data_IF_057049772702
#
_entry.id   IF_057049772702
#
_cell.length_a   1.000
_cell.length_b   1.000
_cell.length_c   1.000
_cell.angle_alpha   90.00
_cell.angle_beta   90.00
_cell.angle_gamma   90.00
#
_symmetry.space_group_name_H-M   'P 1'
#
loop_
_entity.id
_entity.type
_entity.pdbx_description
1 polymer ?
#
# COMPACT_ATOMS: atom_id res chain seq x y z
N UNK A 1 -13.78 8.37 8.30
CA UNK A 1 -13.32 9.33 7.21
C UNK A 1 -13.87 8.41 6.28
N UNK A 2 -15.22 9.08 5.22
CA UNK A 2 -15.76 9.17 3.93
C UNK A 2 -15.08 8.01 3.14
N UNK A 3 -15.35 7.04 2.33
CA UNK A 3 -14.79 6.28 1.60
C UNK A 3 -14.23 6.91 0.51
N UNK A 4 -15.10 7.96 -0.76
CA UNK A 4 -14.80 8.59 -1.55
C UNK A 4 -13.67 9.46 -1.20
N UNK A 5 -13.02 9.84 -0.04
CA UNK A 5 -12.33 10.69 0.15
C UNK A 5 -10.40 9.77 0.67
N UNK A 6 -10.64 8.07 0.57
CA UNK A 6 -9.61 7.75 0.97
C UNK A 6 -7.93 7.99 -0.10
N UNK A 7 -7.79 8.48 -1.43
CA UNK A 7 -7.23 8.47 -2.07
C UNK A 7 -6.50 9.71 -1.62
N UNK A 8 -6.80 10.95 -1.72
CA UNK A 8 -6.51 12.09 -0.91
C UNK A 8 -5.65 11.29 0.93
N UNK A 9 -6.15 10.91 2.02
CA UNK A 9 -5.29 10.53 2.67
C UNK A 9 -4.49 9.77 2.74
N UNK A 10 -4.26 8.86 1.73
CA UNK A 10 -3.27 8.01 1.34
C UNK A 10 -1.84 8.84 0.51
N UNK A 11 -2.41 9.31 0.23
CA UNK A 11 -1.24 10.37 -0.80
C UNK A 11 -0.52 11.10 0.24
N UNK A 12 -1.30 11.64 1.65
CA UNK A 12 -0.41 12.52 2.87
C UNK A 12 0.59 11.01 3.66
N UNK A 13 -0.32 10.20 3.93
CA UNK A 13 0.36 9.47 4.54
C UNK A 13 1.25 8.76 3.86
N UNK A 14 1.41 8.22 2.90
CA UNK A 14 2.23 7.73 1.80
C UNK A 14 3.70 8.98 1.94
N UNK A 15 3.51 9.89 1.88
CA UNK A 15 4.56 11.00 1.53
C UNK A 15 4.98 11.47 3.02
N UNK A 16 4.30 10.79 3.95
CA UNK A 16 5.07 10.93 5.06
C UNK A 16 6.08 9.70 5.29
N UNK A 17 6.00 8.83 4.77
CA UNK A 17 7.04 7.43 4.44
C UNK A 17 5.99 6.16 5.41
N UNK A 18 4.40 6.64 5.76
CA UNK A 18 3.63 5.20 6.42
C UNK A 18 3.32 4.79 5.26
N UNK A 19 3.19 3.13 5.74
CA UNK A 19 2.21 1.54 5.06
C UNK A 19 0.73 1.97 5.51
N UNK A 20 -0.32 1.48 5.01
CA UNK A 20 -1.17 1.54 5.41
C UNK A 20 -2.08 0.19 4.69
N UNK A 21 -2.62 -0.90 5.66
CA UNK A 21 -3.37 -1.49 5.47
C UNK A 21 -5.00 -1.06 5.06
N UNK A 22 -5.24 -1.46 3.81
CA UNK A 22 -6.80 -1.43 3.53
C UNK A 22 -8.20 -2.47 3.86
N UNK A 23 -8.90 -2.45 4.70
CA UNK A 23 -9.74 -3.57 5.27
C UNK A 23 -10.63 -3.37 4.72
N UNK A 24 -11.45 -4.31 3.76
CA UNK A 24 -12.96 -3.91 3.38
C UNK A 24 -13.38 -5.04 3.65
N UNK A 25 -15.09 -4.97 3.74
CA UNK A 25 -15.87 -5.97 4.21
C UNK A 25 -16.33 -7.07 3.33
N UNK A 26 -16.03 -8.42 3.55
CA UNK A 26 -16.09 -9.15 2.00
C UNK A 26 -17.41 -10.21 2.60
N UNK A 27 -17.81 -10.26 1.30
CA UNK A 27 -19.56 -10.90 1.68
C UNK A 27 -20.59 -10.56 2.00
N UNK A 28 -21.81 -10.83 1.93
CA UNK A 28 -23.53 -9.62 2.08
C UNK A 28 -23.64 -9.81 3.35
N UNK A 29 -23.27 -8.35 3.25
CA UNK A 29 -24.33 -7.65 4.84
C UNK A 29 -25.68 -8.25 5.15
N UNK A 30 -26.73 -8.21 4.14
CA UNK A 30 -28.38 -8.94 4.07
C UNK A 30 -28.04 -10.06 4.83
N UNK A 31 -27.09 -11.14 4.58
CA UNK A 31 -27.18 -12.77 4.54
C UNK A 31 -26.20 -13.12 5.65
N UNK A 32 -25.46 -12.53 6.45
CA UNK A 32 -24.83 -12.93 7.26
C UNK A 32 -25.25 -12.64 8.78
N UNK A 33 -25.73 -13.17 9.28
CA UNK A 33 -25.63 -13.22 11.12
C UNK A 33 -24.35 -12.60 11.89
N UNK A 34 -24.05 -11.73 12.19
CA UNK A 34 -23.28 -10.90 13.36
C UNK A 34 -22.24 -9.66 12.26
N UNK A 35 -21.19 -9.98 12.61
CA UNK A 35 -20.03 -9.00 11.93
C UNK A 35 -19.52 -9.69 10.44
N UNK A 36 -19.85 -8.90 9.70
CA UNK A 36 -19.31 -9.31 8.14
C UNK A 36 -17.56 -9.35 8.23
N UNK A 37 -17.76 -10.51 7.75
CA UNK A 37 -15.57 -10.87 7.59
C UNK A 37 -14.95 -9.73 7.22
N UNK A 38 -13.75 -9.29 6.98
CA UNK A 38 -13.64 -8.34 6.84
C UNK A 38 -12.08 -8.81 6.41
N UNK A 39 -10.85 -8.44 5.53
CA UNK A 39 -10.00 -8.71 4.51
C UNK A 39 -9.53 -7.82 4.50
N UNK A 40 -7.64 -7.45 4.55
CA UNK A 40 -6.78 -6.67 3.54
C UNK A 40 -7.00 -6.82 2.62
N UNK A 41 -7.55 -6.05 1.46
CA UNK A 41 -7.25 -6.21 0.18
C UNK A 41 -6.43 -5.09 -0.17
N UNK A 42 -5.34 -4.54 -0.12
CA UNK A 42 -4.32 -4.08 -0.03
C UNK A 42 -3.76 -3.33 0.42
N UNK A 43 -2.25 -3.66 0.54
CA UNK A 43 -1.31 -2.90 1.54
C UNK A 43 -0.56 -1.78 0.63
N UNK A 44 -1.12 -0.30 1.04
CA UNK A 44 -0.80 0.54 0.41
C UNK A 44 1.13 1.34 1.10
N UNK A 45 1.89 1.03 0.55
CA UNK A 45 3.41 1.31 1.37
C UNK A 45 4.11 2.20 0.19
N UNK A 46 4.96 2.90 0.71
CA UNK A 46 5.98 4.27 -0.26
C UNK A 46 6.56 3.70 -1.18
N UNK A 47 7.17 2.20 -1.45
CA UNK A 47 7.66 1.89 -2.36
C UNK A 47 6.95 0.92 -3.40
N UNK A 48 5.99 0.94 -3.10
CA UNK A 48 4.31 -0.26 -4.04
C UNK A 48 3.55 0.47 -4.52
N UNK A 49 3.20 2.05 -4.39
CA UNK A 49 2.37 2.86 -4.97
C UNK A 49 2.79 2.65 -6.74
N UNK A 50 1.46 2.14 -7.19
CA UNK A 50 1.29 2.28 -8.94
C UNK A 50 0.03 3.30 -9.07
N UNK A 51 -0.70 3.93 -8.71
CA UNK A 51 -1.47 4.87 -8.65
C UNK A 51 -1.49 6.03 -8.73
N UNK A 52 -1.62 6.82 -10.13
CA UNK A 52 -0.96 8.00 -10.64
C UNK A 52 -1.19 9.32 -9.73
N UNK A 53 -2.76 9.25 -8.65
CA UNK A 53 -2.73 10.06 -8.35
C UNK A 53 -1.79 10.27 -6.83
N UNK A 54 -1.02 9.35 -6.70
CA UNK A 54 0.05 8.71 -5.65
C UNK A 54 1.12 8.72 -6.14
N UNK A 55 1.63 8.89 -7.43
CA UNK A 55 3.31 9.18 -8.24
C UNK A 55 3.46 10.67 -8.18
N UNK A 56 4.77 10.79 -8.14
CA UNK A 56 5.16 12.23 -8.90
C UNK A 56 5.68 11.79 -10.26
N UNK A 57 5.15 12.75 -11.24
CA UNK A 57 5.50 12.52 -12.75
C UNK A 57 6.59 12.04 -12.96
N UNK A 58 7.65 13.11 -12.08
CA UNK A 58 9.16 12.78 -12.81
C UNK A 58 10.08 12.65 -12.04
N UNK A 59 9.74 11.76 -11.24
CA UNK A 59 10.72 10.61 -9.90
C UNK A 59 9.78 9.64 -10.06
N UNK A 60 11.61 8.58 -10.50
CA UNK A 60 11.27 6.85 -9.66
C UNK A 60 10.83 6.55 -8.58
N UNK A 61 9.63 5.97 -8.81
CA UNK A 61 9.05 5.35 -7.63
C UNK A 61 9.91 4.05 -7.11
N UNK A 62 10.71 3.66 -6.31
CA UNK A 62 11.90 2.32 -6.66
C UNK A 62 11.66 1.55 -5.37
N UNK A 63 11.80 0.68 -5.09
CA UNK A 63 11.03 -0.62 -4.19
C UNK A 63 12.69 -1.28 -4.09
N UNK A 64 13.40 -1.24 -3.28
CA UNK A 64 14.46 -2.12 -2.73
C UNK A 64 14.93 -2.63 -1.78
N UNK A 65 15.63 -4.06 -1.85
CA UNK A 65 15.83 -4.82 -1.17
C UNK A 65 17.64 -5.12 -0.87
N UNK A 66 18.17 -5.21 -0.13
CA UNK A 66 19.49 -4.83 0.53
C UNK A 66 19.50 -6.58 1.23
N UNK A 67 20.63 -7.27 1.30
CA UNK A 67 21.21 -8.29 1.91
C UNK A 67 22.71 -8.54 1.59
N UNK A 68 22.84 -8.72 3.22
CA UNK A 68 24.37 -8.68 3.61
C UNK A 68 24.98 -10.21 4.05
N UNK A 69 26.07 -10.61 3.91
CA UNK A 69 26.26 -11.63 4.46
C UNK A 69 28.25 -11.73 4.53
N UNK A 70 28.61 -12.62 5.38
CA UNK A 70 30.17 -12.55 5.44
C UNK A 70 31.08 -11.87 4.18
N UNK A 71 30.54 -12.29 2.81
CA UNK A 71 31.57 -12.35 2.00
C UNK A 71 31.07 -10.70 0.89
N UNK A 72 29.60 -10.47 1.15
CA UNK A 72 29.24 -9.16 0.83
C UNK A 72 27.94 -8.32 1.12
N UNK A 73 27.63 -7.77 -0.18
CA UNK A 73 26.13 -7.49 -0.19
C UNK A 73 25.35 -7.55 -1.58
N UNK A 74 24.26 -8.05 -1.69
CA UNK A 74 23.35 -8.57 -2.85
C UNK A 74 22.27 -7.26 -2.41
N UNK A 75 22.08 -6.34 -3.95
CA UNK A 75 21.14 -5.31 -3.77
C UNK A 75 20.11 -5.64 -4.84
N UNK A 76 19.02 -5.09 -4.89
CA UNK A 76 17.53 -5.85 -5.54
C UNK A 76 17.03 -4.27 -5.94
N UNK A 77 16.49 -3.75 -7.18
CA UNK A 77 15.62 -2.89 -7.21
C UNK A 77 13.97 -3.31 -8.11
N UNK A 78 13.18 -2.82 -7.92
CA UNK A 78 12.05 -3.04 -8.52
C UNK A 78 11.25 -1.52 -8.63
N UNK A 79 10.34 -1.25 -10.09
CA UNK A 79 10.08 -0.12 -10.84
C UNK A 79 8.27 -0.72 -10.58
N UNK A 80 7.64 0.28 -10.01
CA UNK A 80 6.06 0.20 -10.35
C UNK A 80 5.56 1.21 -11.43
#
# INVERSE_FOLDING_TARGET
MPHHAVENYLAKLVNLGESVAICEQVGDPATTKGPVERKVVRIVTPGTISDEALLQERQDNLLAAIWQDSKGFGLCDARY
#
